data_IF_345699000890
#
_entry.id   IF_345699000890
#
_cell.length_a   1.000
_cell.length_b   1.000
_cell.length_c   1.000
_cell.angle_alpha   90.00
_cell.angle_beta   90.00
_cell.angle_gamma   90.00
#
_symmetry.space_group_name_H-M   'P 1'
#
loop_
_entity.id
_entity.type
_entity.pdbx_description
1 polymer ?
#
# COMPACT_ATOMS: atom_id res chain seq x y z
N UNK A 1 -19.31 4.12 -6.81
CA UNK A 1 -18.78 3.39 -6.53
C UNK A 1 -17.31 4.55 -6.14
N UNK A 2 -16.29 4.52 -4.97
CA UNK A 2 -15.19 4.87 -4.90
C UNK A 2 -13.97 3.82 -5.36
N UNK A 3 -13.17 4.27 -5.79
CA UNK A 3 -11.88 3.67 -6.19
C UNK A 3 -10.90 3.93 -5.19
N UNK A 4 -10.15 2.93 -4.90
CA UNK A 4 -9.23 3.20 -3.32
C UNK A 4 -7.71 2.27 -3.62
N UNK A 5 -7.15 3.41 -3.38
CA UNK A 5 -5.75 2.22 -3.60
C UNK A 5 -5.01 2.16 -1.93
N UNK A 6 -4.79 0.84 -1.49
CA UNK A 6 -4.24 0.83 -0.17
C UNK A 6 -2.85 0.21 -0.52
N UNK A 7 -1.88 0.56 0.02
CA UNK A 7 -0.70 -0.19 0.04
C UNK A 7 -0.21 -0.30 1.48
N UNK A 8 0.50 -1.62 1.61
CA UNK A 8 0.43 -2.31 2.74
C UNK A 8 -0.72 -2.91 3.52
N UNK A 9 -1.64 -3.44 1.69
CA UNK A 9 -2.62 -3.89 1.89
C UNK A 9 -2.95 -5.15 2.97
N UNK A 10 -1.84 -5.98 2.83
CA UNK A 10 -1.19 -7.16 3.55
C UNK A 10 -1.00 -6.49 4.61
N UNK A 11 -0.44 -5.65 5.27
CA UNK A 11 -0.23 -5.67 6.55
C UNK A 11 -1.38 -5.12 7.68
N UNK A 12 -0.45 -4.99 9.24
CA UNK A 12 -2.32 -5.22 10.42
C UNK A 12 -2.97 -4.05 9.84
N UNK A 13 -2.69 -2.99 9.56
CA UNK A 13 -3.46 -1.23 9.56
C UNK A 13 -3.64 -1.48 7.80
N UNK A 14 -3.27 -1.99 7.18
CA UNK A 14 -4.19 -2.34 5.44
C UNK A 14 -4.81 -3.13 5.48
N UNK A 15 -4.99 -4.08 6.14
CA UNK A 15 -5.61 -5.09 6.21
C UNK A 15 -7.14 -5.13 6.42
N UNK A 16 -7.29 -4.14 7.53
CA UNK A 16 -8.47 -3.37 8.42
C UNK A 16 -8.91 -2.84 7.46
N UNK A 17 -8.27 -1.52 6.66
CA UNK A 17 -8.39 -0.36 6.00
C UNK A 17 -9.13 -1.38 4.43
N UNK A 18 -8.66 -2.26 4.13
CA UNK A 18 -9.74 -2.42 2.67
C UNK A 18 -10.73 -3.25 3.08
N UNK A 19 -10.46 -4.21 4.45
CA UNK A 19 -12.19 -4.65 4.70
C UNK A 19 -13.26 -3.56 5.38
N UNK A 20 -12.39 -2.72 5.75
CA UNK A 20 -13.88 -1.84 6.11
C UNK A 20 -14.34 -1.04 4.83
N UNK A 21 -13.07 -0.54 3.98
CA UNK A 21 -13.60 0.02 2.88
C UNK A 21 -14.20 -0.76 1.66
N UNK A 22 -13.98 -2.38 1.67
CA UNK A 22 -15.64 -3.24 1.53
C UNK A 22 -16.48 -3.29 1.63
N UNK A 23 -16.57 -3.24 3.13
CA UNK A 23 -17.66 -3.24 4.14
C UNK A 23 -18.40 -2.40 3.43
N UNK A 24 -17.75 -0.93 2.68
CA UNK A 24 -18.50 0.21 2.82
C UNK A 24 -19.02 0.87 1.23
N UNK A 25 -18.74 -0.17 0.37
CA UNK A 25 -19.20 -0.98 -1.17
C UNK A 25 -17.74 0.31 -1.98
N UNK A 26 -16.61 0.32 -1.28
CA UNK A 26 -15.31 0.63 -2.08
C UNK A 26 -15.09 -0.41 -3.11
N UNK A 27 -14.33 -0.31 -4.14
CA UNK A 27 -13.51 -0.24 -5.20
C UNK A 27 -11.96 -0.64 -4.71
N UNK A 28 -11.24 -1.63 -4.45
CA UNK A 28 -10.23 -1.60 -3.63
C UNK A 28 -9.33 -2.64 -4.43
N UNK A 29 -8.00 -1.67 -4.89
CA UNK A 29 -6.45 -2.18 -5.17
C UNK A 29 -5.66 -1.92 -3.95
N UNK A 30 -5.43 -3.47 -3.67
CA UNK A 30 -4.16 -3.48 -2.97
C UNK A 30 -2.71 -3.81 -3.43
N UNK A 31 -1.61 -3.33 -3.26
CA UNK A 31 -0.81 -3.49 -3.12
C UNK A 31 0.47 -3.77 -1.59
N UNK A 32 0.91 -4.59 -2.20
CA UNK A 32 2.04 -4.95 -1.13
C UNK A 32 3.11 -5.95 -1.66
N UNK A 33 4.47 -5.52 -1.51
CA UNK A 33 5.39 -6.40 -1.97
C UNK A 33 5.21 -7.95 -1.27
N UNK A 34 4.89 -8.09 -0.28
CA UNK A 34 4.96 -9.31 0.47
C UNK A 34 6.05 -10.00 1.00
N UNK A 35 6.96 -8.78 2.02
CA UNK A 35 8.12 -9.00 2.22
C UNK A 35 7.69 -9.52 3.38
N UNK A 36 9.02 -10.68 4.10
CA UNK A 36 9.34 -11.38 4.95
C UNK A 36 9.67 -10.97 5.80
N UNK A 37 9.64 -9.61 6.44
CA UNK A 37 9.99 -9.42 7.58
C UNK A 37 9.34 -9.09 8.44
N UNK A 38 7.80 -9.32 8.57
CA UNK A 38 7.00 -10.09 9.01
C UNK A 38 6.65 -11.76 8.62
N UNK A 39 5.97 -12.60 9.29
CA UNK A 39 5.91 -13.96 8.58
C UNK A 39 4.70 -13.53 7.31
N UNK A 40 5.34 -13.82 6.35
CA UNK A 40 4.23 -14.02 5.26
C UNK A 40 3.43 -14.64 5.41
N UNK A 41 3.07 -15.89 6.04
CA UNK A 41 2.26 -16.80 5.79
C UNK A 41 0.72 -16.03 6.94
N UNK A 42 1.02 -14.60 7.69
CA UNK A 42 -0.10 -13.82 8.03
C UNK A 42 -0.30 -13.26 7.31
N UNK A 43 0.20 -12.87 6.23
CA UNK A 43 0.15 -11.98 5.30
C UNK A 43 -1.40 -12.33 4.36
N UNK A 44 -0.65 -13.76 4.09
CA UNK A 44 -1.49 -14.79 3.20
C UNK A 44 -2.89 -15.36 3.78
N UNK A 45 -2.88 -15.18 5.24
CA UNK A 45 -4.21 -15.63 6.25
C UNK A 45 -4.87 -13.95 5.99
N UNK A 46 -4.48 -13.09 5.76
CA UNK A 46 -5.26 -11.87 6.27
C UNK A 46 -5.89 -11.92 4.83
N UNK A 47 -4.93 -11.81 3.58
CA UNK A 47 -5.70 -11.46 2.05
C UNK A 47 -6.65 -13.03 1.75
N UNK A 48 -6.55 -14.53 2.25
CA UNK A 48 -7.37 -15.34 2.16
C UNK A 48 -8.67 -14.99 3.39
N UNK A 49 -8.79 -14.52 4.06
CA UNK A 49 -9.81 -13.27 4.85
C UNK A 49 -10.41 -12.68 3.89
N UNK A 50 -10.04 -11.74 3.71
CA UNK A 50 -10.57 -10.50 2.43
C UNK A 50 -11.79 -11.95 1.53
N UNK A 51 -10.90 -12.57 0.90
CA UNK A 51 -11.45 -13.81 -0.20
C UNK A 51 -11.69 -13.06 -1.12
N UNK A 52 -12.02 -13.70 -2.03
CA UNK A 52 -12.36 -13.21 -3.62
C UNK A 52 -13.50 -12.65 -4.21
N UNK A 53 -13.53 -11.73 -4.44
CA UNK A 53 -14.59 -10.30 -4.71
C UNK A 53 -14.19 -9.52 -6.13
N UNK A 54 -15.17 -9.15 -6.47
CA UNK A 54 -14.48 -8.39 -8.15
C UNK A 54 -14.40 -6.48 -7.08
N UNK A 55 -14.54 -6.55 -6.21
CA UNK A 55 -14.11 -4.95 -5.75
C UNK A 55 -12.95 -5.33 -5.83
N UNK A 56 -12.19 -6.35 -4.94
CA UNK A 56 -10.68 -5.88 -4.80
C UNK A 56 -9.98 -6.92 -5.52
N UNK A 57 -8.73 -6.07 -5.77
CA UNK A 57 -7.81 -6.95 -6.47
C UNK A 57 -6.52 -6.47 -5.57
N UNK A 58 -5.44 -7.55 -5.56
CA UNK A 58 -4.28 -7.39 -5.09
C UNK A 58 -3.18 -7.27 -6.14
N UNK A 59 -1.89 -6.28 -6.57
CA UNK A 59 -1.18 -6.32 -6.78
C UNK A 59 0.23 -6.40 -5.94
N UNK A 60 1.10 -7.48 -6.23
CA UNK A 60 2.13 -8.23 -5.61
C UNK A 60 3.25 -7.22 -5.93
N UNK A 61 3.70 -6.13 -5.31
CA UNK A 61 4.84 -5.03 -5.91
C UNK A 61 5.62 -4.56 -4.87
N UNK A 62 6.59 -3.90 -5.17
CA UNK A 62 6.99 -2.95 -4.07
C UNK A 62 6.46 -1.65 -4.55
N UNK A 63 5.99 -0.50 -3.56
CA UNK A 63 5.92 0.91 -4.08
C UNK A 63 7.01 1.28 -4.96
N UNK A 64 8.49 0.74 -4.21
CA UNK A 64 9.66 1.72 -5.19
C UNK A 64 10.38 1.56 -6.45
N UNK A 65 9.17 0.21 -6.38
CA UNK A 65 9.90 -0.31 -8.04
C UNK A 65 9.37 1.12 -9.03
N UNK A 66 10.14 1.23 -9.56
CA UNK A 66 9.67 2.04 -11.08
C UNK A 66 8.20 2.10 -11.92
N UNK A 67 7.74 2.95 -12.20
CA UNK A 67 6.58 2.87 -12.80
C UNK A 67 5.34 2.22 -12.36
N UNK A 68 5.30 1.19 -11.24
CA UNK A 68 4.38 0.88 -11.00
C UNK A 68 3.14 1.47 -10.53
N UNK A 69 3.53 2.37 -9.64
CA UNK A 69 2.39 2.88 -8.56
C UNK A 69 1.88 3.96 -9.82
N UNK A 70 2.46 4.83 -10.77
CA UNK A 70 2.21 5.76 -11.65
C UNK A 70 1.59 4.86 -12.90
N UNK A 71 1.70 3.67 -13.22
CA UNK A 71 1.09 2.64 -13.83
C UNK A 71 -0.56 2.60 -13.47
N UNK A 72 -0.74 1.88 -12.16
CA UNK A 72 -1.75 1.85 -11.53
C UNK A 72 -2.79 3.01 -11.21
N UNK A 73 -2.34 4.73 -11.08
CA UNK A 73 -2.83 5.81 -11.13
C UNK A 73 -3.29 5.98 -12.38
N UNK A 74 -2.59 5.38 -13.29
CA UNK A 74 -2.76 5.67 -14.64
C UNK A 74 -4.35 4.94 -15.39
N UNK A 75 -3.87 3.63 -15.02
CA UNK A 75 -4.94 2.48 -14.92
C UNK A 75 -6.61 2.57 -14.11
N UNK A 76 -5.78 2.76 -12.70
CA UNK A 76 -7.32 3.52 -11.89
C UNK A 76 -7.98 3.86 -11.94
N UNK A 77 -7.29 5.15 -12.10
CA UNK A 77 -7.96 6.82 -11.76
C UNK A 77 -8.50 6.18 -10.15
N UNK A 78 -7.82 6.92 -8.99
CA UNK A 78 -8.12 6.34 -7.42
C UNK A 78 -8.85 7.08 -7.14
N UNK A 79 -9.90 7.98 -6.69
CA UNK A 79 -10.42 8.79 -5.46
C UNK A 79 -9.55 8.89 -4.34
N UNK A 80 -9.35 7.73 -3.65
CA UNK A 80 -8.58 7.90 -2.63
C UNK A 80 -7.56 7.02 -2.38
N UNK A 81 -6.42 7.31 -1.98
CA UNK A 81 -5.32 6.67 -2.16
C UNK A 81 -4.92 6.80 -0.58
N UNK A 82 -4.34 5.78 0.11
CA UNK A 82 -4.11 5.15 1.24
C UNK A 82 -2.64 4.61 1.95
N UNK A 83 -1.50 5.28 1.68
CA UNK A 83 -0.46 4.64 1.66
C UNK A 83 0.15 4.62 3.26
N UNK A 84 0.47 2.63 3.06
CA UNK A 84 0.98 2.47 4.31
C UNK A 84 2.15 1.60 4.31
N UNK A 85 2.22 1.44 3.03
CA UNK A 85 3.35 0.85 2.97
C UNK A 85 4.88 1.33 3.23
N UNK A 86 5.46 0.99 4.02
CA UNK A 86 6.81 1.11 4.81
C UNK A 86 7.54 0.27 5.62
N UNK A 87 8.96 0.67 5.59
CA UNK A 87 9.78 -0.49 6.33
C UNK A 87 10.07 -0.05 7.88
N UNK A 88 9.51 -0.89 8.79
CA UNK A 88 9.19 -0.56 10.20
C UNK A 88 10.24 -1.12 10.71
N UNK A 89 10.53 -0.54 12.36
CA UNK A 89 11.18 -0.92 12.83
C UNK A 89 12.67 -0.01 13.09
N UNK A 90 12.75 0.70 14.14
CA UNK A 90 13.86 0.94 14.97
C UNK A 90 14.89 0.25 14.38
N UNK A 91 15.15 -0.63 15.01
CA UNK A 91 16.15 -1.69 15.08
C UNK A 91 17.03 -1.93 13.69
N UNK A 92 15.75 -2.48 13.34
CA UNK A 92 16.10 -3.09 11.60
C UNK A 92 16.34 -1.76 11.30
N UNK A 93 16.36 -0.66 11.26
CA UNK A 93 16.88 0.38 10.78
C UNK A 93 18.21 0.58 10.47
N UNK A 94 19.12 -0.26 11.27
CA UNK A 94 20.20 0.05 11.81
C UNK A 94 20.73 -1.27 11.08
N UNK A 95 20.19 -2.39 11.14
CA UNK A 95 20.49 -3.85 10.41
C UNK A 95 20.74 -3.75 8.73
N UNK A 96 19.62 -2.78 8.71
CA UNK A 96 18.61 -3.14 6.71
C UNK A 96 18.59 -1.43 6.79
N UNK A 97 19.67 -0.24 6.59
CA UNK A 97 19.06 1.09 5.97
C UNK A 97 18.87 1.01 4.74
N UNK A 98 19.29 0.82 3.92
CA UNK A 98 19.19 0.49 2.77
C UNK A 98 17.53 0.15 2.42
N UNK A 99 16.80 -0.87 2.93
CA UNK A 99 15.39 -1.07 2.74
C UNK A 99 14.47 0.01 3.20
N UNK A 100 15.31 0.64 4.11
CA UNK A 100 14.30 1.73 4.58
C UNK A 100 14.18 2.97 3.50
N UNK A 101 15.39 3.19 2.70
CA UNK A 101 15.87 3.69 2.04
C UNK A 101 15.03 4.21 1.02
N UNK A 102 14.92 2.66 0.64
CA UNK A 102 14.56 2.37 -0.67
C UNK A 102 12.98 2.22 -0.32
N UNK A 103 11.97 1.37 0.76
CA UNK A 103 10.26 1.69 0.66
C UNK A 103 10.41 2.99 1.40
N UNK A 104 10.72 3.66 2.06
CA UNK A 104 10.28 4.77 2.60
C UNK A 104 10.58 6.23 1.94
N UNK A 105 11.73 6.24 1.22
CA UNK A 105 11.64 7.56 0.67
C UNK A 105 11.72 7.29 -0.60
N UNK A 106 12.10 6.43 -1.53
CA UNK A 106 11.76 6.10 -3.05
C UNK A 106 10.70 5.73 -3.11
N UNK A 107 9.87 5.10 -2.49
CA UNK A 107 8.58 4.41 -2.36
C UNK A 107 7.57 5.43 -2.16
N UNK A 108 7.95 6.77 -1.21
CA UNK A 108 6.95 8.02 -1.09
C UNK A 108 7.35 9.08 -2.57
N UNK A 109 8.85 8.97 -3.23
CA UNK A 109 8.83 9.77 -4.55
C UNK A 109 8.03 9.09 -5.69
N UNK A 110 8.34 7.76 -5.91
CA UNK A 110 7.32 7.52 -6.72
C UNK A 110 5.89 7.06 -6.34
N UNK A 111 5.65 7.72 -5.30
CA UNK A 111 3.77 7.88 -5.18
C UNK A 111 3.43 9.09 -5.36
N UNK A 112 4.19 9.95 -4.58
CA UNK A 112 4.12 11.44 -4.92
C UNK A 112 4.59 12.11 -6.77
N UNK A 113 4.98 10.68 -7.27
CA UNK A 113 5.19 11.18 -9.07
C UNK A 113 3.73 10.77 -9.43
N UNK A 114 3.35 9.27 -8.73
CA UNK A 114 2.08 9.27 -9.79
C UNK A 114 0.84 10.08 -9.02
N UNK A 115 1.09 10.50 -8.22
CA UNK A 115 -0.05 11.38 -7.57
C UNK A 115 -0.07 12.95 -8.62
N UNK A 116 1.22 13.17 -8.52
CA UNK A 116 1.54 14.55 -9.55
C UNK A 116 0.42 14.12 -10.84
N UNK A 117 0.92 13.17 -12.18
CA UNK A 117 0.82 12.97 -12.99
C UNK A 117 -0.69 12.90 -12.97
N UNK A 118 -1.70 12.15 -12.07
CA UNK A 118 -3.04 11.28 -12.18
C UNK A 118 -3.27 12.05 -10.53
N UNK A 119 -3.48 12.95 -9.91
CA UNK A 119 -3.75 13.69 -8.69
C UNK A 119 -5.27 12.67 -8.39
N UNK A 120 -5.19 12.07 -7.45
CA UNK A 120 -6.67 11.79 -6.52
C UNK A 120 -7.13 12.55 -5.95
N UNK A 121 -8.64 12.61 -5.49
CA UNK A 121 -9.00 13.46 -4.81
C UNK A 121 -8.63 13.43 -3.38
N UNK A 122 -7.84 13.06 -2.92
CA UNK A 122 -7.37 12.44 -1.57
C UNK A 122 -6.27 11.56 -1.01
N UNK A 123 -5.21 12.25 -0.65
CA UNK A 123 -4.16 11.35 -0.45
C UNK A 123 -3.80 11.26 1.08
N UNK A 124 -3.92 10.51 1.66
CA UNK A 124 -3.24 9.82 3.21
C UNK A 124 -2.26 9.30 2.89
N UNK A 125 -1.49 9.79 3.98
CA UNK A 125 0.43 9.16 3.85
C UNK A 125 0.41 9.15 5.00
N UNK A 126 0.28 7.41 5.91
CA UNK A 126 0.89 7.68 6.99
C UNK A 126 1.96 7.74 7.43
N UNK A 127 2.48 9.10 9.03
CA UNK A 127 3.16 9.70 9.29
C UNK A 127 3.88 8.87 10.62
N UNK A 128 4.76 9.08 11.36
CA UNK A 128 5.27 8.53 12.20
C UNK A 128 4.49 8.50 13.49
N UNK A 129 4.50 7.85 14.54
CA UNK A 129 3.40 7.96 16.06
C UNK A 129 4.80 8.62 16.90
N UNK A 130 6.10 8.93 16.45
CA UNK A 130 7.01 9.44 17.23
C UNK A 130 6.98 10.83 17.07
N UNK A 131 6.38 11.92 16.75
CA UNK A 131 6.08 13.23 16.59
C UNK A 131 6.49 14.04 17.78
#
# INVERSE_FOLDING_TARGET
MRRVLVTGAAGFIGFHCVQRLLAEGARVVGLDAMTDYYDVSLKRARLAKIGETPDFRLVEAAVETPGVLTDLFAEERFDLVIHLAAQAGVRYSIEAPKTYVQSNLIGTYELLEAARNHPPRHLLLASTSSI
#
